data_IF_400510507814
#
_entry.id   IF_400510507814
#
_cell.length_a   1.000
_cell.length_b   1.000
_cell.length_c   1.000
_cell.angle_alpha   90.00
_cell.angle_beta   90.00
_cell.angle_gamma   90.00
#
_symmetry.space_group_name_H-M   'P 1'
#
loop_
_entity.id
_entity.type
_entity.pdbx_description
1 polymer ?
#
# COMPACT_ATOMS: atom_id res chain seq x y z
N UNK A 1 -7.19 -5.59 9.14
CA UNK A 1 -6.39 -5.04 9.20
C UNK A 1 -5.45 -5.46 7.86
N UNK A 2 -4.99 -6.85 7.28
CA UNK A 2 -4.50 -7.37 6.25
C UNK A 2 -5.07 -6.81 5.57
N UNK A 3 -6.58 -7.10 5.27
CA UNK A 3 -7.27 -7.38 3.35
C UNK A 3 -7.57 -5.74 3.24
N UNK A 4 -7.25 -5.06 4.23
CA UNK A 4 -6.99 -3.06 3.96
C UNK A 4 -5.99 -2.84 3.22
N UNK A 5 -4.73 -3.73 4.05
CA UNK A 5 -3.29 -3.61 3.19
C UNK A 5 -3.48 -4.37 2.00
N UNK A 6 -3.38 -5.21 1.98
CA UNK A 6 -3.83 -5.67 0.56
C UNK A 6 -4.61 -5.52 -0.64
N UNK A 7 -5.47 -4.56 -0.34
CA UNK A 7 -6.48 -3.66 -0.91
C UNK A 7 -5.90 -2.25 -1.39
N UNK A 8 -4.86 -2.07 -0.56
CA UNK A 8 -4.38 -0.57 -1.08
C UNK A 8 -3.27 -1.04 -1.80
N UNK A 9 -2.43 -2.11 -1.50
CA UNK A 9 -1.00 -2.15 -1.85
C UNK A 9 -1.66 -2.83 -3.93
N UNK A 10 -2.84 -2.98 -4.03
CA UNK A 10 -3.34 -3.24 -5.36
C UNK A 10 -3.67 -1.82 -5.92
N UNK A 11 -4.29 -1.18 -5.38
CA UNK A 11 -4.34 0.22 -5.71
C UNK A 11 -2.87 0.98 -6.30
N UNK A 12 -2.18 0.76 -5.10
CA UNK A 12 -0.74 1.48 -5.61
C UNK A 12 0.09 1.16 -6.17
N UNK A 13 -0.09 -0.79 -6.77
CA UNK A 13 0.00 -0.88 -8.15
C UNK A 13 -0.60 -0.34 -9.49
N UNK A 14 -1.75 -0.49 -8.97
CA UNK A 14 -2.77 0.68 -10.27
C UNK A 14 -2.14 2.18 -10.71
N UNK A 15 -1.89 2.80 -9.57
CA UNK A 15 -0.95 4.03 -9.54
C UNK A 15 0.42 4.04 -10.20
N UNK A 16 1.19 3.19 -9.83
CA UNK A 16 2.09 2.75 -10.44
C UNK A 16 2.44 2.41 -12.11
N UNK A 17 1.26 1.78 -12.41
CA UNK A 17 1.35 0.85 -13.89
C UNK A 17 0.58 2.22 -14.24
N UNK A 18 -0.24 2.82 -14.11
CA UNK A 18 -0.84 3.91 -14.66
C UNK A 18 -0.19 5.02 -15.37
N UNK A 19 0.76 5.28 -14.33
CA UNK A 19 2.03 6.41 -14.50
C UNK A 19 2.90 6.15 -15.38
N UNK A 20 3.48 4.88 -15.29
CA UNK A 20 3.94 4.33 -16.56
C UNK A 20 3.62 4.32 -17.81
N UNK A 21 2.17 4.22 -18.09
CA UNK A 21 1.32 4.06 -19.09
C UNK A 21 1.34 5.20 -19.57
N UNK A 22 0.97 6.29 -18.64
CA UNK A 22 0.61 7.96 -19.13
C UNK A 22 1.41 8.63 -19.25
N UNK A 23 2.69 8.50 -19.05
CA UNK A 23 4.17 8.97 -19.43
C UNK A 23 4.87 8.18 -20.89
N UNK A 24 3.94 6.95 -21.04
CA UNK A 24 4.72 5.84 -22.14
C UNK A 24 5.90 5.39 -22.03
N UNK A 25 6.28 5.16 -21.11
CA UNK A 25 8.33 4.34 -20.27
C UNK A 25 7.58 2.93 -20.39
N UNK A 26 6.75 2.29 -20.39
CA UNK A 26 5.75 0.89 -19.97
C UNK A 26 6.37 0.22 -21.01
N UNK A 27 6.90 -1.12 -21.30
CA UNK A 27 7.43 -1.68 -22.10
C UNK A 27 6.07 -2.19 -23.06
N UNK A 28 6.63 -2.13 -24.26
CA UNK A 28 5.17 -2.63 -25.67
C UNK A 28 5.34 -3.99 -25.52
N UNK A 29 4.62 -4.44 -24.59
CA UNK A 29 4.19 -5.95 -24.46
C UNK A 29 2.77 -6.16 -23.90
N UNK A 30 1.71 -7.07 -24.33
CA UNK A 30 -0.14 -7.07 -24.08
C UNK A 30 0.79 -7.57 -22.45
N UNK A 31 1.67 -8.28 -22.08
CA UNK A 31 1.50 -9.44 -21.11
C UNK A 31 2.38 -8.51 -20.36
N UNK A 32 2.77 -7.46 -20.32
CA UNK A 32 3.35 -6.97 -19.46
C UNK A 32 2.39 -6.02 -18.53
N UNK A 33 1.80 -5.49 -19.60
CA UNK A 33 0.60 -4.81 -19.21
C UNK A 33 -0.22 -5.12 -18.35
N UNK A 34 -0.78 -6.57 -18.52
CA UNK A 34 -2.20 -7.34 -18.09
C UNK A 34 -1.69 -7.96 -16.96
N UNK A 35 -0.26 -8.17 -16.68
CA UNK A 35 -0.41 -9.40 -15.39
C UNK A 35 0.21 -8.00 -14.52
N UNK A 36 0.39 -6.79 -14.37
CA UNK A 36 0.11 -6.36 -12.88
C UNK A 36 -1.09 -6.17 -12.78
N UNK A 37 -1.89 -5.54 -13.82
CA UNK A 37 -3.07 -5.30 -13.88
C UNK A 37 -4.14 -6.15 -13.19
N UNK A 38 -4.29 -7.68 -13.61
CA UNK A 38 -4.84 -8.59 -13.05
C UNK A 38 -4.52 -8.83 -11.21
N UNK A 39 -3.16 -8.86 -11.53
CA UNK A 39 -2.44 -9.17 -9.93
C UNK A 39 -3.35 -7.75 -8.61
N UNK A 40 -3.08 -6.40 -9.53
CA UNK A 40 -3.70 -5.62 -8.72
C UNK A 40 -4.79 -6.04 -8.45
N UNK A 41 -5.72 -6.42 -9.21
CA UNK A 41 -7.00 -6.67 -9.71
C UNK A 41 -7.45 -7.66 -8.18
N UNK A 42 -6.35 -8.90 -8.23
CA UNK A 42 -6.73 -9.76 -7.34
C UNK A 42 -6.75 -9.46 -6.05
N UNK A 43 -5.51 -8.40 -6.26
CA UNK A 43 -5.26 -7.87 -4.27
C UNK A 43 -5.91 -6.98 -3.87
N UNK A 44 -6.75 -6.35 -4.66
CA UNK A 44 -8.31 -5.52 -4.38
C UNK A 44 -9.37 -6.47 -3.85
N UNK A 45 -9.64 -7.32 -4.92
CA UNK A 45 -10.57 -8.52 -4.93
C UNK A 45 -10.22 -9.66 -4.00
N UNK A 46 -9.49 -9.63 -3.38
CA UNK A 46 -9.65 -10.51 -2.13
C UNK A 46 -9.99 -10.32 -0.84
N UNK A 47 -9.96 -9.23 -0.85
CA UNK A 47 -10.40 -7.95 0.58
C UNK A 47 -12.46 -8.15 0.20
N UNK A 48 -13.04 -7.93 -0.27
CA UNK A 48 -14.62 -8.45 -0.35
C UNK A 48 -14.60 -10.32 -0.13
N UNK A 49 -13.72 -10.88 -1.42
CA UNK A 49 -14.17 -12.43 -1.40
C UNK A 49 -13.77 -12.75 0.17
N UNK A 50 -12.93 -12.45 0.72
CA UNK A 50 -12.82 -12.70 2.56
C UNK A 50 -13.74 -12.34 3.31
N UNK A 51 -14.24 -11.24 3.24
CA UNK A 51 -15.54 -10.30 3.71
C UNK A 51 -16.63 -10.88 3.66
N UNK A 52 -16.93 -11.92 2.25
CA UNK A 52 -18.02 -13.00 2.25
C UNK A 52 -17.79 -14.25 2.74
N UNK A 53 -16.88 -14.79 3.27
CA UNK A 53 -17.17 -16.02 3.85
C UNK A 53 -17.16 -15.89 5.29
N UNK A 54 -18.14 -16.92 5.59
CA UNK A 54 -18.50 -16.35 6.69
C UNK A 54 -18.13 -16.69 8.35
N UNK A 55 -16.97 -16.98 7.95
CA UNK A 55 -15.75 -18.00 9.04
C UNK A 55 -15.23 -16.98 9.53
N UNK A 56 -14.34 -15.85 8.83
CA UNK A 56 -13.52 -15.03 8.58
C UNK A 56 -13.65 -13.95 9.90
N UNK A 57 -14.83 -13.18 10.06
CA UNK A 57 -15.28 -12.75 11.36
C UNK A 57 -14.57 -10.82 10.89
N UNK A 58 -14.27 -10.97 9.23
CA UNK A 58 -13.56 -9.79 8.74
C UNK A 58 -14.82 -9.07 8.22
N UNK A 59 -15.84 -8.32 8.70
CA UNK A 59 -16.63 -7.74 7.37
C UNK A 59 -16.73 -6.49 6.70
N UNK A 60 -15.27 -5.72 6.88
CA UNK A 60 -15.38 -4.33 6.80
C UNK A 60 -14.09 -4.30 5.57
N UNK A 61 -14.74 -3.87 4.47
CA UNK A 61 -13.82 -3.70 3.23
C UNK A 61 -13.59 -1.88 2.72
N UNK A 62 -12.74 -1.47 3.10
CA UNK A 62 -12.28 0.13 2.84
C UNK A 62 -14.11 0.78 2.95
N UNK A 63 -14.05 0.57 4.67
CA UNK A 63 -14.96 1.60 5.08
C UNK A 63 -16.37 0.58 5.03
N UNK A 64 -16.87 -0.24 3.88
CA UNK A 64 -18.17 -1.02 3.80
C UNK A 64 -18.00 -2.11 4.61
N UNK A 65 -18.73 -2.31 5.03
CA UNK A 65 -19.55 -3.48 5.74
C UNK A 65 -20.34 -4.62 5.15
N UNK A 66 -19.82 -5.56 4.82
CA UNK A 66 -21.01 -6.89 3.86
C UNK A 66 -21.81 -7.45 4.60
N UNK A 67 -22.95 -7.26 4.49
CA UNK A 67 -24.15 -7.11 5.11
C UNK A 67 -25.48 -7.62 4.37
N UNK A 68 -26.66 -7.91 4.87
CA UNK A 68 -28.07 -8.13 4.65
C UNK A 68 -28.19 -6.71 4.84
N UNK A 69 -28.96 -5.63 3.75
CA UNK A 69 -29.24 -4.11 3.96
C UNK A 69 -28.19 -3.20 4.18
N UNK A 70 -26.68 -3.75 3.86
CA UNK A 70 -25.63 -2.74 3.81
C UNK A 70 -25.35 -1.87 2.48
N UNK A 71 -25.45 -0.64 2.58
CA UNK A 71 -25.37 0.21 1.09
C UNK A 71 -23.96 -0.03 1.01
N UNK A 72 -23.71 0.36 -0.22
CA UNK A 72 -22.24 0.79 -0.76
C UNK A 72 -21.93 2.03 -0.10
N UNK A 73 -20.50 2.10 0.56
CA UNK A 73 -20.25 3.61 1.45
C UNK A 73 -19.63 4.35 0.01
N UNK A 74 -19.89 5.93 -0.03
CA UNK A 74 -19.10 6.79 -0.99
C UNK A 74 -17.62 5.90 -1.37
N UNK A 75 -16.65 5.50 -0.34
CA UNK A 75 -15.58 4.63 -0.16
C UNK A 75 -15.20 3.55 -1.19
N UNK A 76 -15.86 3.05 -1.04
CA UNK A 76 -16.48 1.48 -1.71
C UNK A 76 -16.78 1.87 -3.01
N UNK A 77 -17.27 2.68 -3.27
CA UNK A 77 -18.40 3.30 -4.73
C UNK A 77 -17.23 3.67 -5.48
N UNK A 78 -16.33 5.16 -5.24
CA UNK A 78 -14.82 5.20 -5.96
C UNK A 78 -13.89 4.36 -5.71
N UNK A 79 -13.66 3.66 -4.45
CA UNK A 79 -12.73 2.22 -4.83
C UNK A 79 -13.47 1.11 -6.03
N UNK A 80 -14.74 1.20 -6.59
CA UNK A 80 -15.01 0.30 -7.63
C UNK A 80 -15.12 1.11 -8.77
N UNK A 81 -15.03 2.22 -8.77
CA UNK A 81 -14.94 3.28 -10.06
C UNK A 81 -13.95 3.43 -10.72
N UNK A 82 -12.83 2.54 -9.99
CA UNK A 82 -11.13 1.91 -10.18
C UNK A 82 -11.02 1.17 -11.32
N UNK A 83 -12.33 0.27 -11.36
CA UNK A 83 -12.16 -0.60 -12.22
C UNK A 83 -12.26 -0.70 -13.56
N UNK A 84 -12.99 0.73 -13.92
CA UNK A 84 -13.60 1.31 -15.15
C UNK A 84 -12.22 1.55 -16.34
N UNK A 85 -11.65 2.48 -15.78
CA UNK A 85 -10.82 2.51 -15.90
C UNK A 85 -9.49 1.26 -16.27
N UNK A 86 -9.43 0.60 -15.33
CA UNK A 86 -8.81 -0.76 -15.47
C UNK A 86 -8.95 -1.65 -16.85
N UNK A 87 -10.43 -1.47 -16.50
CA UNK A 87 -11.26 -2.68 -17.70
C UNK A 87 -10.84 -1.84 -19.13
N UNK A 88 -11.05 -0.32 -19.47
CA UNK A 88 -10.81 0.55 -20.41
C UNK A 88 -8.83 -0.23 -21.07
N UNK A 89 -8.00 -0.16 -19.74
CA UNK A 89 -6.26 -0.29 -19.95
C UNK A 89 -6.55 -1.67 -20.24
N UNK A 90 -7.23 -2.55 -19.87
CA UNK A 90 -7.12 -4.26 -20.60
C UNK A 90 -7.41 -4.39 -22.02
N UNK A 91 -8.85 -3.65 -21.91
CA UNK A 91 -9.28 -3.79 -23.87
C UNK A 91 -8.25 -3.08 -24.70
N UNK A 92 -6.99 -2.17 -24.13
CA UNK A 92 -6.47 -1.03 -25.00
C UNK A 92 -5.15 -1.60 -24.97
N UNK A 93 -5.11 -2.53 -24.44
CA UNK A 93 -3.62 -3.43 -24.53
C UNK A 93 -3.51 -4.26 -25.74
N UNK A 94 -3.00 -3.34 -26.89
CA UNK A 94 -2.98 -3.97 -28.50
C UNK A 94 -1.68 -4.72 -28.33
N UNK A 95 -0.43 -4.38 -27.83
CA UNK A 95 0.84 -4.22 -28.05
C UNK A 95 1.36 -3.39 -27.87
N UNK A 96 0.97 -2.24 -28.35
CA UNK A 96 1.55 -0.88 -28.32
C UNK A 96 1.04 -0.07 -27.52
N UNK A 97 1.64 0.20 -26.13
CA UNK A 97 1.27 1.08 -25.22
C UNK A 97 1.68 3.02 -25.51
N UNK A 98 1.86 2.95 -26.80
CA UNK A 98 2.19 4.52 -26.53
C UNK A 98 0.46 5.42 -27.43
N UNK A 99 -0.31 4.12 -27.74
CA UNK A 99 -1.65 5.07 -28.31
C UNK A 99 -2.39 5.53 -27.35
N UNK A 100 -2.20 6.36 -27.68
CA UNK A 100 -3.15 7.79 -26.76
C UNK A 100 -3.87 7.34 -26.10
N UNK A 101 -5.11 6.52 -26.51
CA UNK A 101 -6.17 6.01 -25.67
C UNK A 101 -5.54 5.50 -24.22
N UNK A 102 -4.77 4.67 -24.64
CA UNK A 102 -4.43 3.58 -23.63
C UNK A 102 -3.14 4.38 -22.74
N UNK A 103 -2.67 5.18 -22.91
CA UNK A 103 -1.90 6.86 -22.17
C UNK A 103 -3.35 7.38 -21.39
N UNK A 104 -4.60 7.79 -22.21
CA UNK A 104 -5.46 8.49 -21.36
C UNK A 104 -5.81 7.70 -19.78
N UNK A 105 -6.46 6.32 -20.55
CA UNK A 105 -6.98 5.58 -19.53
C UNK A 105 -6.53 5.17 -18.40
N UNK A 106 -4.77 4.70 -18.64
CA UNK A 106 -3.65 4.68 -18.03
C UNK A 106 -3.28 6.10 -16.88
N UNK A 107 -3.47 6.98 -17.03
CA UNK A 107 -3.54 8.20 -16.30
C UNK A 107 -4.81 8.67 -15.79
N UNK A 108 -6.13 7.79 -16.23
CA UNK A 108 -7.44 8.11 -15.45
C UNK A 108 -7.01 6.98 -13.96
N UNK A 109 -6.74 5.73 -14.92
CA UNK A 109 -6.57 4.65 -13.88
C UNK A 109 -5.60 5.20 -12.90
N UNK A 110 -4.34 5.93 -12.98
CA UNK A 110 -3.42 6.30 -11.69
C UNK A 110 -4.44 7.40 -11.05
N UNK A 111 -4.98 8.13 -11.55
CA UNK A 111 -5.67 9.10 -10.73
C UNK A 111 -7.30 8.96 -9.95
N UNK A 112 -7.91 7.59 -10.45
CA UNK A 112 -8.93 7.34 -9.84
C UNK A 112 -8.07 5.75 -8.96
N UNK A 113 -7.12 5.42 -8.64
CA UNK A 113 -5.98 4.73 -7.67
C UNK A 113 -5.82 5.79 -6.58
N UNK A 114 -5.67 6.94 -7.12
CA UNK A 114 -4.81 7.57 -6.08
C UNK A 114 -5.56 8.25 -4.97
N UNK A 115 -6.72 8.47 -6.03
CA UNK A 115 -8.31 9.27 -5.48
C UNK A 115 -8.36 8.26 -4.04
N UNK A 116 -8.91 6.92 -4.87
CA UNK A 116 -9.27 5.50 -3.89
C UNK A 116 -8.32 6.02 -2.75
N UNK A 117 -7.07 5.71 -3.04
CA UNK A 117 -5.94 5.76 -1.66
C UNK A 117 -6.00 6.84 -0.41
N UNK A 118 -5.76 8.00 -1.18
CA UNK A 118 -6.59 9.73 -0.29
C UNK A 118 -7.95 9.09 0.48
N UNK A 119 -8.64 8.73 -0.07
CA UNK A 119 -10.18 8.46 0.17
C UNK A 119 -10.29 7.43 1.48
N UNK A 120 -9.36 6.39 1.19
CA UNK A 120 -9.29 4.67 1.89
C UNK A 120 -8.48 5.66 3.32
N UNK A 121 -7.64 6.84 3.30
CA UNK A 121 -6.80 6.93 4.36
C UNK A 121 -7.57 8.15 5.54
N UNK A 122 -8.90 8.64 5.01
CA UNK A 122 -9.62 9.55 6.04
C UNK A 122 -10.22 8.75 7.35
N UNK A 123 -9.03 8.77 8.16
CA UNK A 123 -9.89 8.44 9.44
C UNK A 123 -11.00 8.80 10.48
N UNK A 124 -11.58 8.31 10.81
CA UNK A 124 -12.88 9.26 11.66
C UNK A 124 -11.52 10.02 12.98
N UNK A 125 -11.76 11.44 12.94
CA UNK A 125 -11.50 12.38 13.43
C UNK A 125 -11.12 12.32 14.94
N UNK A 126 -11.48 11.07 15.51
CA UNK A 126 -12.02 11.33 17.03
C UNK A 126 -11.22 11.00 18.27
N UNK A 127 -9.55 10.90 17.95
CA UNK A 127 -8.65 10.48 18.84
C UNK A 127 -7.14 11.48 19.40
N UNK A 128 -6.69 11.80 17.88
CA UNK A 128 -5.54 12.70 17.82
C UNK A 128 -5.67 13.91 18.27
N UNK A 129 -4.93 14.64 19.34
CA UNK A 129 -4.57 15.73 18.89
C UNK A 129 -3.70 16.83 18.16
N UNK A 130 -3.97 17.31 17.39
CA UNK A 130 -3.05 17.84 16.71
C UNK A 130 -2.99 17.60 15.23
N UNK A 131 -2.62 18.57 13.90
CA UNK A 131 -2.81 18.37 12.71
C UNK A 131 -1.79 17.08 12.33
N UNK A 132 0.33 17.54 12.96
CA UNK A 132 0.70 17.03 12.02
C UNK A 132 1.07 15.32 12.37
N UNK A 133 0.57 14.76 13.31
CA UNK A 133 0.37 13.33 13.78
C UNK A 133 -0.80 12.57 12.62
N UNK A 134 -1.79 13.29 13.08
CA UNK A 134 -2.52 12.78 11.66
C UNK A 134 -2.60 12.85 10.60
N UNK A 135 -1.73 14.08 10.00
CA UNK A 135 -1.21 14.29 8.41
C UNK A 135 0.02 12.75 8.33
N UNK A 136 0.73 12.75 9.23
CA UNK A 136 1.72 11.56 9.29
C UNK A 136 1.78 10.52 9.10
N UNK A 137 0.40 10.05 10.11
CA UNK A 137 -0.58 8.88 9.89
C UNK A 137 -1.27 8.38 8.90
N UNK A 138 -1.85 9.44 8.12
CA UNK A 138 -2.28 9.51 6.68
C UNK A 138 -1.09 9.07 5.54
N UNK A 139 -0.26 10.45 5.28
CA UNK A 139 0.78 10.01 4.50
C UNK A 139 1.89 8.88 4.07
N UNK A 140 1.88 8.37 6.17
CA UNK A 140 2.34 6.78 5.70
C UNK A 140 2.36 5.98 5.50
N UNK A 141 1.00 5.83 5.40
CA UNK A 141 -0.53 4.80 4.41
C UNK A 141 0.10 4.80 3.06
N UNK A 142 0.09 5.99 2.71
CA UNK A 142 -0.48 6.23 1.24
C UNK A 142 1.03 5.97 0.67
N UNK A 143 2.05 6.37 1.16
CA UNK A 143 3.76 6.04 0.89
C UNK A 143 3.49 4.49 1.10
N UNK A 144 3.26 4.19 2.39
CA UNK A 144 3.58 2.78 2.41
C UNK A 144 2.67 1.43 1.20
N UNK A 145 1.26 1.85 0.79
CA UNK A 145 0.64 1.21 -0.05
C UNK A 145 1.26 1.66 -1.61
N UNK A 146 1.69 2.88 -2.03
CA UNK A 146 2.55 3.38 -3.15
C UNK A 146 3.87 2.14 -3.31
N UNK A 147 4.50 2.39 -1.79
CA UNK A 147 6.28 1.49 -1.89
C UNK A 147 5.39 0.08 -2.22
N UNK A 148 4.71 -0.99 -1.24
CA UNK A 148 4.32 -2.08 -1.39
C UNK A 148 3.85 -2.53 -2.86
N UNK A 149 2.95 -1.46 -3.63
CA UNK A 149 2.54 -1.62 -5.04
C UNK A 149 3.68 -1.63 -6.03
N UNK A 150 4.79 -0.15 -5.53
CA UNK A 150 5.93 -0.54 -6.82
C UNK A 150 7.12 -1.47 -6.51
N UNK A 151 6.82 -2.50 -5.04
CA UNK A 151 7.45 -3.36 -5.42
C UNK A 151 6.92 -4.61 -6.07
N UNK A 152 5.77 -4.81 -5.95
CA UNK A 152 5.02 -5.66 -6.65
C UNK A 152 5.04 -5.27 -8.31
N UNK A 153 5.18 -4.06 -8.60
CA UNK A 153 5.24 -3.77 -10.18
C UNK A 153 6.62 -4.35 -10.50
N UNK A 154 7.93 -4.18 -10.00
CA UNK A 154 9.10 -4.55 -9.69
C UNK A 154 9.30 -5.75 -9.75
N UNK A 155 8.76 -6.54 -9.06
CA UNK A 155 8.82 -7.71 -9.09
C UNK A 155 7.87 -8.49 -10.51
N UNK A 156 7.61 -7.91 -10.69
CA UNK A 156 6.87 -8.56 -12.09
C UNK A 156 7.71 -8.05 -13.34
N UNK A 157 7.77 -6.55 -13.35
CA UNK A 157 9.54 -5.72 -14.62
C UNK A 157 10.66 -6.60 -14.32
N UNK A 158 11.16 -7.66 -13.61
CA UNK A 158 12.27 -8.24 -13.60
C UNK A 158 12.68 -9.56 -14.44
N UNK A 159 11.62 -10.13 -15.36
CA UNK A 159 11.61 -10.64 -16.60
C UNK A 159 11.33 -10.03 -17.61
N UNK A 160 11.98 -8.91 -17.83
CA UNK A 160 12.01 -8.01 -18.92
C UNK A 160 13.57 -7.86 -19.21
N UNK A 161 14.11 -7.27 -20.81
CA UNK A 161 15.52 -7.64 -20.55
C UNK A 161 16.04 -6.18 -19.99
N UNK A 162 14.94 -5.08 -19.67
CA UNK A 162 15.45 -3.53 -19.35
C UNK A 162 14.27 -2.91 -18.26
N UNK A 163 15.20 -3.74 -16.54
CA UNK A 163 14.69 -2.71 -15.54
C UNK A 163 15.22 -1.33 -15.24
N UNK A 164 14.50 -0.42 -15.81
CA UNK A 164 15.15 1.09 -15.65
C UNK A 164 15.77 1.45 -14.10
N UNK A 165 17.08 1.99 -14.52
CA UNK A 165 17.34 2.74 -12.72
C UNK A 165 16.89 3.50 -12.32
N UNK A 166 15.70 4.34 -13.26
CA UNK A 166 14.92 5.37 -12.82
C UNK A 166 14.21 4.62 -11.78
N UNK A 167 13.11 3.49 -12.09
CA UNK A 167 12.31 3.02 -11.29
C UNK A 167 12.66 3.10 -9.91
N UNK A 168 13.93 1.97 -10.04
CA UNK A 168 14.67 1.61 -8.60
C UNK A 168 14.84 2.76 -7.98
N UNK A 169 15.37 3.71 -8.60
CA UNK A 169 15.47 5.09 -7.71
C UNK A 169 14.25 5.61 -7.53
N UNK A 170 12.83 5.93 -8.12
CA UNK A 170 11.84 6.08 -7.91
C UNK A 170 11.53 5.37 -6.25
N UNK A 171 11.75 4.36 -6.24
CA UNK A 171 10.21 3.23 -5.51
C UNK A 171 11.62 3.47 -3.89
N UNK A 172 12.69 3.78 -4.33
CA UNK A 172 13.60 3.88 -3.16
C UNK A 172 13.50 5.31 -2.29
N UNK A 173 13.13 6.47 -3.15
CA UNK A 173 12.51 7.39 -2.92
C UNK A 173 11.88 7.56 -2.11
N UNK A 174 10.58 6.79 -2.48
CA UNK A 174 9.46 6.72 -1.60
C UNK A 174 9.67 6.05 -0.56
N UNK A 175 10.39 4.49 -0.42
CA UNK A 175 11.10 4.35 0.49
C UNK A 175 11.50 5.14 1.75
N UNK A 176 12.57 6.18 1.46
CA UNK A 176 12.91 6.61 2.21
C UNK A 176 11.86 7.70 2.87
N UNK A 177 11.27 8.41 1.82
CA UNK A 177 10.15 9.34 2.64
C UNK A 177 9.15 8.72 3.37
N UNK A 178 8.97 6.98 3.15
CA UNK A 178 8.29 6.21 4.34
C UNK A 178 8.66 6.40 5.31
N UNK A 179 10.39 5.97 5.48
CA UNK A 179 10.92 5.82 6.35
C UNK A 179 10.63 7.07 7.48
N UNK A 180 11.00 8.01 6.81
CA UNK A 180 11.09 9.63 7.34
C UNK A 180 9.31 9.94 7.95
N UNK A 181 8.43 9.48 7.36
CA UNK A 181 7.27 9.40 8.10
C UNK A 181 7.06 9.07 9.10
N UNK A 182 7.35 7.50 8.82
CA UNK A 182 7.02 6.66 10.06
C UNK A 182 8.07 6.90 11.56
N UNK A 183 9.20 7.52 11.22
CA UNK A 183 9.94 7.69 12.20
C UNK A 183 9.41 8.92 12.94
N UNK A 184 8.64 10.21 12.32
CA UNK A 184 8.31 11.02 12.61
C UNK A 184 7.16 10.57 13.78
N UNK A 185 6.32 9.93 13.20
CA UNK A 185 4.88 9.21 13.74
C UNK A 185 5.05 8.93 14.81
N UNK A 186 5.98 7.79 14.88
CA UNK A 186 6.84 7.03 16.07
C UNK A 186 6.94 8.24 17.12
N UNK A 187 7.52 8.93 16.73
CA UNK A 187 8.82 9.73 17.65
C UNK A 187 7.78 10.63 18.16
N UNK A 188 6.40 11.29 17.87
CA UNK A 188 5.44 11.88 18.51
C UNK A 188 4.48 10.98 19.50
N UNK A 189 4.37 9.81 19.63
CA UNK A 189 3.91 8.55 20.09
C UNK A 189 4.59 8.15 21.53
N UNK A 190 5.92 8.44 20.94
CA UNK A 190 7.06 8.27 22.06
C UNK A 190 7.17 9.02 22.90
N UNK A 191 6.66 10.26 22.63
CA UNK A 191 7.17 11.69 23.42
C UNK A 191 5.73 11.87 24.37
N UNK A 192 4.74 11.48 24.01
CA UNK A 192 3.96 11.29 25.07
C UNK A 192 4.11 10.36 26.40
N UNK A 193 3.68 11.25 27.23
CA UNK A 193 4.43 10.60 28.74
C UNK A 193 3.45 9.41 29.04
N UNK A 194 3.32 8.13 28.05
CA UNK A 194 2.49 7.13 28.62
C UNK A 194 3.39 6.28 29.03
N UNK A 195 2.90 6.36 30.39
CA UNK A 195 3.21 5.34 31.17
C UNK A 195 3.62 3.86 31.45
N UNK A 196 3.95 3.74 30.34
CA UNK A 196 4.08 1.45 29.94
C UNK A 196 5.24 1.02 30.64
N UNK A 197 5.10 0.23 31.60
CA UNK A 197 6.32 -0.41 32.36
C UNK A 197 7.07 -1.25 31.35
N UNK A 198 8.23 -0.85 31.62
CA UNK A 198 9.72 -0.82 30.87
C UNK A 198 9.60 -2.29 30.10
N UNK A 199 9.41 -3.26 30.55
CA UNK A 199 9.08 -4.48 30.14
C UNK A 199 8.25 -4.00 28.53
N UNK A 200 6.78 -3.67 28.72
CA UNK A 200 6.04 -3.84 27.45
C UNK A 200 6.64 -2.63 26.42
N UNK A 201 6.73 -1.37 27.02
CA UNK A 201 7.91 -0.70 26.31
C UNK A 201 8.98 -0.95 25.62
N UNK A 202 9.97 -2.24 26.02
CA UNK A 202 10.62 -2.34 25.16
C UNK A 202 10.45 -3.52 23.95
N UNK A 203 8.85 -4.70 24.62
CA UNK A 203 8.74 -5.48 23.31
C UNK A 203 7.85 -4.67 22.36
N UNK A 204 7.21 -3.39 22.75
CA UNK A 204 6.68 -2.68 21.22
C UNK A 204 8.16 -2.04 20.52
N UNK A 205 9.18 -1.56 20.95
CA UNK A 205 10.09 -0.96 20.07
C UNK A 205 10.85 -2.72 19.20
N UNK A 206 11.06 -3.35 19.90
CA UNK A 206 11.63 -4.55 19.29
C UNK A 206 10.81 -4.82 17.98
N UNK A 207 9.42 -4.95 18.39
CA UNK A 207 8.36 -5.40 16.93
C UNK A 207 8.45 -4.07 16.26
N UNK A 208 8.32 -3.08 16.29
CA UNK A 208 8.63 -1.88 15.92
C UNK A 208 10.12 -2.04 15.16
N UNK A 209 11.11 -2.14 15.27
CA UNK A 209 12.42 -2.61 14.86
C UNK A 209 12.22 -3.67 13.71
N UNK A 210 11.42 -5.02 13.68
CA UNK A 210 11.69 -5.80 12.98
C UNK A 210 10.36 -5.56 12.25
N UNK A 211 9.60 -4.16 12.31
CA UNK A 211 8.61 -3.99 11.18
C UNK A 211 9.37 -2.98 10.26
N UNK A 212 10.24 -2.39 11.21
CA UNK A 212 11.13 -1.16 10.23
C UNK A 212 11.98 -2.65 9.43
N UNK A 213 12.70 -3.08 9.97
CA UNK A 213 13.54 -4.09 9.22
C UNK A 213 13.12 -4.87 7.97
N UNK A 214 11.62 -5.60 8.08
CA UNK A 214 10.98 -6.20 6.86
C UNK A 214 10.21 -5.14 5.68
N UNK A 215 9.94 -3.98 6.29
CA UNK A 215 9.86 -2.87 5.49
C UNK A 215 10.71 -2.17 4.80
N UNK A 216 12.14 -1.88 5.69
CA UNK A 216 12.82 -0.83 4.73
C UNK A 216 14.20 -1.38 4.59
N UNK A 217 14.80 -2.38 5.66
CA UNK A 217 15.96 -3.46 5.26
C UNK A 217 16.06 -4.08 4.19
N UNK A 218 14.82 -4.91 4.00
CA UNK A 218 14.67 -6.11 3.09
C UNK A 218 14.67 -6.00 1.84
N UNK A 219 13.79 -5.09 1.43
CA UNK A 219 13.54 -4.64 0.38
C UNK A 219 14.67 -3.99 -0.54
N UNK A 220 14.92 -3.12 0.82
CA UNK A 220 16.01 -2.17 -0.32
C UNK A 220 17.37 -3.02 -0.10
N UNK A 221 17.50 -3.90 0.00
CA UNK A 221 18.87 -4.78 0.19
C UNK A 221 18.31 -4.92 -1.25
N UNK A 222 17.49 -5.47 -1.40
CA UNK A 222 16.88 -6.23 -2.72
C UNK A 222 16.90 -5.71 -3.68
N UNK A 223 16.66 -4.50 -3.35
CA UNK A 223 16.51 -3.44 -4.53
C UNK A 223 18.20 -2.80 -5.05
N UNK A 224 19.00 -2.63 -3.88
CA UNK A 224 20.34 -2.81 -4.20
C UNK A 224 21.07 -3.82 -4.73
N UNK A 225 20.52 -5.02 -4.56
CA UNK A 225 21.64 -6.12 -4.98
C UNK A 225 21.21 -6.90 -6.38
N UNK A 226 20.14 -6.01 -6.95
CA UNK A 226 19.33 -6.18 -8.67
C UNK A 226 20.27 -6.07 -9.83
N UNK A 227 21.53 -5.27 -9.63
CA UNK A 227 22.32 -4.51 -10.45
C UNK A 227 23.44 -5.84 -10.49
N UNK A 228 23.62 -6.27 -9.51
CA UNK A 228 24.04 -7.54 -9.31
C UNK A 228 23.89 -9.22 -10.01
N UNK A 229 22.95 -9.42 -10.63
CA UNK A 229 22.25 -10.46 -11.35
C UNK A 229 22.06 -11.56 -10.32
N UNK A 230 21.50 -11.52 -9.05
CA UNK A 230 21.38 -12.57 -8.62
C UNK A 230 19.69 -12.38 -7.89
N UNK A 231 19.11 -13.63 -8.64
CA UNK A 231 17.87 -14.28 -8.01
C UNK A 231 16.72 -13.60 -8.14
N UNK A 232 16.56 -12.50 -8.54
CA UNK A 232 15.51 -11.43 -8.77
C UNK A 232 14.20 -11.79 -8.75
N UNK A 233 13.54 -12.54 -8.76
CA UNK A 233 12.32 -12.38 -9.11
C UNK A 233 11.71 -12.85 -7.70
N UNK A 234 12.01 -13.95 -7.18
CA UNK A 234 11.52 -14.50 -5.79
C UNK A 234 11.92 -13.89 -4.24
N UNK A 235 13.19 -13.20 -4.67
CA UNK A 235 13.40 -12.07 -3.66
C UNK A 235 12.22 -10.82 -3.58
N UNK A 236 12.52 -10.52 -4.63
CA UNK A 236 11.75 -9.18 -5.40
C UNK A 236 10.31 -9.85 -4.57
N UNK A 237 9.50 -11.04 -4.85
CA UNK A 237 7.85 -11.38 -4.35
C UNK A 237 8.12 -11.37 -2.80
N UNK A 238 9.43 -11.98 -2.69
CA UNK A 238 9.41 -12.01 -0.58
C UNK A 238 9.59 -10.70 0.19
N UNK A 239 10.30 -9.86 -0.76
CA UNK A 239 10.54 -8.23 -0.36
C UNK A 239 8.82 -7.59 -0.27
N UNK A 240 7.93 -8.20 -1.35
CA UNK A 240 6.71 -7.46 -1.28
C UNK A 240 6.06 -7.90 -0.25
N UNK A 241 5.61 -9.36 -0.29
CA UNK A 241 5.09 -9.47 0.99
C UNK A 241 5.69 -9.47 2.06
N UNK A 242 6.95 -9.27 2.87
CA UNK A 242 7.18 -8.83 3.53
C UNK A 242 7.21 -7.50 4.02
N UNK A 243 6.61 -6.60 2.91
CA UNK A 243 6.82 -5.10 3.25
C UNK A 243 5.07 -5.36 3.69
N UNK A 244 4.04 -5.35 3.29
CA UNK A 244 3.22 -6.11 3.31
C UNK A 244 2.58 -6.60 4.80
N UNK A 245 3.12 -7.67 5.14
CA UNK A 245 3.19 -8.22 7.16
C UNK A 245 4.10 -7.47 7.30
N UNK A 246 4.94 -6.50 7.55
CA UNK A 246 5.89 -5.80 8.06
C UNK A 246 4.81 -4.15 8.95
N UNK A 247 4.09 -4.21 7.44
CA UNK A 247 3.20 -2.52 7.80
C UNK A 247 1.59 -3.20 8.32
N UNK A 248 1.46 -4.35 7.89
CA UNK A 248 0.24 -4.58 8.55
C UNK A 248 0.20 -4.74 9.92
N UNK A 249 1.56 -5.34 10.87
CA UNK A 249 1.78 -5.53 12.05
C UNK A 249 2.32 -4.11 12.86
N UNK A 250 2.75 -3.23 11.94
CA UNK A 250 3.22 -1.91 12.16
C UNK A 250 1.82 -0.97 12.55
N UNK A 251 0.76 -0.77 11.64
CA UNK A 251 -0.63 -0.68 12.38
C UNK A 251 -0.96 -0.90 13.20
N UNK A 252 -1.49 -2.57 13.22
CA UNK A 252 -2.10 -2.71 14.84
C UNK A 252 -0.96 -2.25 16.02
N UNK A 253 0.27 -2.35 16.10
CA UNK A 253 0.89 -2.12 16.70
C UNK A 253 0.58 -0.72 17.12
N UNK A 254 0.31 0.43 15.83
CA UNK A 254 -0.19 1.80 16.32
C UNK A 254 -1.54 2.02 17.07
N UNK A 255 -2.46 0.99 16.32
CA UNK A 255 -3.42 1.03 17.01
C UNK A 255 -3.43 0.69 18.50
N UNK A 256 -2.89 -0.47 18.64
CA UNK A 256 -2.93 -0.59 20.42
C UNK A 256 -2.24 0.20 21.18
N UNK A 257 -1.12 0.53 20.97
CA UNK A 257 -0.82 1.34 21.40
C UNK A 257 -1.56 2.99 21.60
N UNK A 258 -2.21 3.43 20.56
CA UNK A 258 -3.20 4.30 20.82
C UNK A 258 -4.17 4.51 21.16
N UNK A 259 -5.27 3.39 21.56
CA UNK A 259 -6.17 2.92 22.57
C UNK A 259 -5.22 3.02 23.95
N UNK A 260 -4.51 2.54 24.09
CA UNK A 260 -3.39 2.48 25.31
C UNK A 260 -3.67 4.02 25.92
N UNK A 261 -2.77 4.88 25.05
CA UNK A 261 -2.46 6.47 25.60
C UNK A 261 -3.82 6.77 25.96
N UNK A 262 -5.08 6.60 24.95
CA UNK A 262 -6.60 7.78 25.38
C UNK A 262 -7.37 6.78 26.56
N UNK A 263 -7.11 5.51 26.90
CA UNK A 263 -7.57 4.67 28.00
C UNK A 263 -6.59 5.46 29.32
N UNK A 264 -5.68 6.09 29.44
CA UNK A 264 -5.10 7.05 30.18
C UNK A 264 -5.43 8.71 30.45
N UNK A 265 -6.37 8.75 29.55
CA UNK A 265 -6.20 10.19 29.68
C UNK A 265 -8.07 10.40 30.10
N UNK A 266 -9.01 9.17 30.12
CA UNK A 266 -9.88 9.40 30.72
C UNK A 266 -10.41 9.08 32.09
N UNK A 267 -9.50 9.81 33.43
CA UNK A 267 -10.03 9.62 34.58
C UNK A 267 -11.37 9.34 34.21
N UNK A 268 -12.02 8.40 34.70
CA UNK A 268 -13.47 7.83 35.32
C UNK A 268 -14.22 9.29 36.27
#
# INVERSE_FOLDING_TARGET
MATRMLAMSGYGLWVWLGLGLAVGVFPAGRGDTLVPLAWGGALIGLGPLLACLPWIGLPEWLGWRFGRHSRPTAEGLIALAAFLPMMAVAGLARGDNLFWATRLSGGALAALSLVTLVYAMRLPRTSVRGWGPVFAASAGRMVAALYSGGLWLFAMAQGGEDAPGLWIALVQLVTVVAGVLDAIRWRALWRSKVSTTSAKRRQTRARHMLSGLLVYVLPGVVLLLTPWGVGHTWLATLAAVGCVLGKSLDQDLYHRSLARADSHLSPA
#
